data_IF_608653738254
#
_entry.id   IF_608653738254
#
_cell.length_a   1.000
_cell.length_b   1.000
_cell.length_c   1.000
_cell.angle_alpha   90.00
_cell.angle_beta   90.00
_cell.angle_gamma   90.00
#
_symmetry.space_group_name_H-M   'P 1'
#
loop_
_entity.id
_entity.type
_entity.pdbx_description
1 polymer ?
#
# COMPACT_ATOMS: atom_id res chain seq x y z
N UNK A 1 7.95 2.80 -1.99
CA UNK A 1 7.54 4.20 -1.77
C UNK A 1 6.81 4.06 -0.39
N UNK A 2 6.39 5.59 0.39
CA UNK A 2 5.81 5.49 1.59
C UNK A 2 4.73 4.19 1.96
N UNK A 3 4.99 3.52 2.81
CA UNK A 3 4.21 2.64 3.68
C UNK A 3 2.14 3.14 3.40
N UNK A 4 2.17 4.35 3.69
CA UNK A 4 0.89 4.85 3.74
C UNK A 4 0.68 4.53 2.03
N UNK A 5 1.11 4.85 1.50
CA UNK A 5 0.93 4.60 -0.07
C UNK A 5 0.88 2.89 -0.84
N UNK A 6 1.46 2.34 0.10
CA UNK A 6 1.56 0.81 -0.34
C UNK A 6 0.14 0.28 0.19
N UNK A 7 -0.14 0.57 1.54
CA UNK A 7 -1.13 0.12 2.49
C UNK A 7 -2.81 0.95 1.77
N UNK A 8 -2.52 2.39 1.24
CA UNK A 8 -3.80 3.22 0.10
C UNK A 8 -4.09 2.35 -1.09
N UNK A 9 -2.96 2.15 -1.75
CA UNK A 9 -2.89 1.30 -3.06
C UNK A 9 -3.24 -0.16 -3.12
N UNK A 10 -3.17 -0.78 -2.12
CA UNK A 10 -3.53 -2.33 -1.91
C UNK A 10 -5.18 -2.67 -1.47
N UNK A 11 -5.69 -1.34 -0.18
CA UNK A 11 -7.40 -0.55 -0.22
C UNK A 11 -8.05 -0.74 -1.51
N UNK A 12 -7.11 -0.02 -2.36
CA UNK A 12 -8.05 0.43 -3.38
C UNK A 12 -8.14 -0.34 -4.19
N UNK A 13 -7.26 -1.27 -4.61
CA UNK A 13 -7.47 -2.87 -5.85
C UNK A 13 -8.43 -3.50 -5.37
N UNK A 14 -8.26 -3.53 -3.61
CA UNK A 14 -9.23 -4.57 -3.06
C UNK A 14 -10.94 -3.95 -3.43
N UNK A 15 -10.80 -3.15 -2.80
CA UNK A 15 -12.03 -2.24 -3.04
C UNK A 15 -12.90 -1.98 -4.30
N UNK A 16 -12.01 -1.44 -5.50
CA UNK A 16 -12.57 -0.80 -7.07
C UNK A 16 -11.92 -2.27 -7.92
N UNK A 17 -11.27 -3.25 -7.98
CA UNK A 17 -10.90 -4.06 -8.79
C UNK A 17 -12.24 -4.81 -9.23
N UNK A 18 -12.21 -5.95 -10.29
CA UNK A 18 -13.26 -6.24 -11.18
C UNK A 18 -13.00 -7.44 -10.77
N UNK A 19 -12.13 -8.31 -10.36
CA UNK A 19 -11.65 -10.14 -10.12
C UNK A 19 -12.62 -10.54 -9.02
N UNK A 20 -11.97 -11.42 -8.69
CA UNK A 20 -13.10 -12.13 -7.82
C UNK A 20 -11.90 -11.78 -6.23
N UNK A 21 -12.88 -12.09 -5.32
CA UNK A 21 -12.05 -11.80 -3.93
C UNK A 21 -10.45 -12.17 -3.78
N UNK A 22 -9.82 -13.64 -3.67
CA UNK A 22 -8.85 -13.88 -3.74
C UNK A 22 -7.81 -12.93 -4.78
N UNK A 23 -8.45 -13.39 -5.94
CA UNK A 23 -7.68 -12.39 -7.13
C UNK A 23 -6.71 -11.16 -6.34
N UNK A 24 -8.24 -10.47 -6.30
CA UNK A 24 -8.30 -8.80 -4.83
C UNK A 24 -7.02 -8.78 -4.35
N UNK A 25 -7.28 -9.79 -3.41
CA UNK A 25 -5.80 -10.00 -2.04
C UNK A 25 -4.66 -10.26 -2.64
N UNK A 26 -4.24 -10.83 -3.77
CA UNK A 26 -3.27 -11.35 -4.32
C UNK A 26 -2.63 -10.31 -4.84
N UNK A 27 -3.61 -9.17 -5.79
CA UNK A 27 -3.07 -8.36 -6.93
C UNK A 27 -3.31 -6.77 -5.54
N UNK A 28 -3.39 -7.11 -4.49
CA UNK A 28 -3.42 -6.23 -3.16
C UNK A 28 -2.07 -6.36 -2.94
N UNK A 29 -1.65 -7.67 -2.09
CA UNK A 29 -0.27 -7.92 -1.90
C UNK A 29 0.82 -7.70 -3.09
N UNK A 30 1.10 -8.08 -4.54
CA UNK A 30 1.73 -7.86 -5.60
C UNK A 30 1.75 -6.29 -5.86
N UNK A 31 0.95 -5.46 -5.25
CA UNK A 31 1.21 -3.91 -5.70
C UNK A 31 2.43 -3.27 -4.86
N UNK A 32 2.70 -4.10 -4.30
CA UNK A 32 3.98 -3.77 -3.31
C UNK A 32 5.07 -3.67 -4.08
N UNK A 33 5.53 -4.82 -4.65
CA UNK A 33 6.69 -4.84 -5.47
C UNK A 33 6.79 -3.63 -6.77
N UNK A 34 5.11 -3.82 -7.44
CA UNK A 34 5.03 -2.78 -8.57
C UNK A 34 5.20 -1.46 -8.54
N UNK A 35 4.88 -0.92 -7.12
CA UNK A 35 4.87 0.12 -6.10
C UNK A 35 6.36 0.65 -5.76
N UNK A 36 7.13 -0.45 -5.42
CA UNK A 36 8.67 -0.14 -5.04
C UNK A 36 9.70 -0.20 -6.44
N UNK A 37 9.34 -0.49 -7.63
CA UNK A 37 9.58 -0.67 -9.05
C UNK A 37 9.80 0.99 -9.54
N UNK A 38 8.93 1.81 -8.64
CA UNK A 38 8.70 2.72 -9.56
C UNK A 38 9.78 4.08 -8.15
N UNK A 39 10.75 5.09 -9.05
CA UNK A 39 11.23 5.99 -8.10
C UNK A 39 10.60 6.79 -6.75
N UNK A 40 11.04 6.48 -6.10
CA UNK A 40 10.02 7.06 -4.62
C UNK A 40 11.20 7.68 -3.49
N UNK A 41 11.09 8.74 -3.03
CA UNK A 41 11.64 9.17 -1.96
C UNK A 41 11.84 8.46 -0.23
N UNK A 42 12.49 7.71 0.16
CA UNK A 42 12.29 7.51 1.10
C UNK A 42 12.48 7.71 2.27
N UNK A 43 11.10 8.15 3.03
CA UNK A 43 11.28 8.72 4.33
C UNK A 43 12.19 7.98 5.50
N UNK A 44 12.26 8.57 6.52
CA UNK A 44 12.87 8.00 7.71
C UNK A 44 11.50 7.15 8.46
N UNK A 45 12.13 6.31 9.41
CA UNK A 45 11.36 4.99 9.53
C UNK A 45 9.75 5.64 10.52
N UNK A 46 10.41 6.71 11.22
CA UNK A 46 8.94 7.71 12.14
C UNK A 46 7.76 7.45 11.70
N UNK A 47 8.37 8.36 10.34
CA UNK A 47 7.30 9.34 9.02
C UNK A 47 6.41 8.25 8.49
N UNK A 48 7.63 7.01 8.01
CA UNK A 48 6.63 6.53 7.60
C UNK A 48 5.59 5.45 8.60
N UNK A 49 6.29 5.06 9.17
CA UNK A 49 5.00 4.29 10.78
C UNK A 49 4.03 5.38 10.42
N UNK A 50 3.97 6.54 11.22
CA UNK A 50 2.81 7.55 11.44
C UNK A 50 1.92 7.64 10.52
N UNK A 51 2.33 8.16 9.09
CA UNK A 51 1.74 8.06 7.74
C UNK A 51 1.04 6.61 7.39
N UNK A 52 1.76 5.71 7.77
CA UNK A 52 0.89 4.46 7.69
C UNK A 52 0.14 3.77 8.72
N UNK A 53 0.17 4.47 10.17
CA UNK A 53 -0.95 3.95 10.88
C UNK A 53 -1.56 5.03 10.72
N UNK A 54 -1.95 6.09 10.29
CA UNK A 54 -2.92 7.15 10.26
C UNK A 54 -3.83 6.54 8.83
N UNK A 55 -3.43 6.10 7.49
CA UNK A 55 -4.16 5.51 6.69
C UNK A 55 -4.72 4.05 7.21
N UNK A 56 -3.88 3.28 8.00
CA UNK A 56 -4.80 2.17 8.15
C UNK A 56 -5.70 2.91 9.45
N UNK A 57 -5.82 3.71 10.13
CA UNK A 57 -6.99 3.70 11.10
C UNK A 57 -7.93 4.12 10.31
N UNK A 58 -7.63 4.74 9.46
CA UNK A 58 -8.80 5.29 8.25
C UNK A 58 -9.55 4.17 7.52
N UNK A 59 -8.92 2.94 7.27
CA UNK A 59 -9.17 1.95 6.93
C UNK A 59 -9.90 1.30 8.00
N UNK A 60 -9.61 1.27 9.13
CA UNK A 60 -10.46 0.36 10.21
C UNK A 60 -11.37 1.29 10.40
N UNK A 61 -11.67 3.12 10.26
CA UNK A 61 -12.97 3.67 10.00
C UNK A 61 -14.12 3.13 9.35
N UNK A 62 -13.38 2.77 8.14
CA UNK A 62 -14.45 2.82 6.83
C UNK A 62 -14.49 1.47 7.33
N UNK A 63 -14.18 0.60 6.98
CA UNK A 63 -13.92 -0.62 6.93
C UNK A 63 -15.31 -1.17 8.57
N UNK A 64 -15.41 -0.58 9.94
CA UNK A 64 -16.55 -0.57 10.36
C UNK A 64 -17.84 0.27 9.60
N UNK A 65 -17.89 1.55 9.14
CA UNK A 65 -18.70 1.86 8.56
C UNK A 65 -19.69 0.88 7.20
N UNK A 66 -18.69 0.22 6.57
CA UNK A 66 -19.01 -0.40 5.38
C UNK A 66 -19.15 -1.72 4.85
N UNK A 67 -18.86 -1.87 6.30
CA UNK A 67 -19.10 -3.46 6.97
C UNK A 67 -17.63 -4.50 6.39
N UNK A 68 -17.02 -4.06 5.64
CA UNK A 68 -16.05 -4.45 4.78
C UNK A 68 -14.94 -4.57 5.36
N UNK A 69 -14.77 -5.37 6.24
CA UNK A 69 -13.16 -5.94 6.78
C UNK A 69 -12.04 -6.53 5.67
N UNK A 70 -11.92 -6.72 4.74
CA UNK A 70 -11.29 -7.23 3.57
C UNK A 70 -10.86 -5.88 3.22
N UNK A 71 -11.16 -4.49 2.86
CA UNK A 71 -10.21 -3.44 2.62
C UNK A 71 -9.33 -3.15 3.75
N UNK A 72 -9.39 -3.10 5.24
CA UNK A 72 -8.00 -3.35 5.88
C UNK A 72 -7.26 -4.29 6.08
N UNK A 73 -7.66 -5.13 5.83
CA UNK A 73 -6.70 -7.03 5.56
C UNK A 73 -5.68 -6.86 4.35
N UNK A 74 -6.68 -5.86 3.06
CA UNK A 74 -6.21 -6.09 1.98
C UNK A 74 -4.65 -4.70 2.06
N UNK A 75 -4.82 -4.02 2.88
CA UNK A 75 -4.33 -2.98 2.90
C UNK A 75 -2.82 -2.94 3.58
N UNK A 76 -2.86 -4.23 4.68
CA UNK A 76 -2.30 -4.94 5.45
C UNK A 76 -0.97 -5.78 5.05
N UNK A 77 -1.71 -6.55 3.65
CA UNK A 77 -1.25 -7.42 2.51
C UNK A 77 -0.52 -6.43 1.76
N UNK A 78 -0.48 -5.18 1.89
CA UNK A 78 -0.03 -4.05 1.35
C UNK A 78 1.55 -3.97 1.62
N UNK A 79 0.81 -4.00 3.17
CA UNK A 79 2.59 -3.14 3.67
C UNK A 79 3.60 -4.68 4.10
N UNK A 80 2.93 -6.14 3.62
CA UNK A 80 3.07 -7.04 4.52
C UNK A 80 5.01 -7.46 4.03
N UNK A 81 5.54 -7.19 2.86
CA UNK A 81 6.95 -7.27 2.23
C UNK A 81 7.50 -6.10 2.90
N UNK A 82 7.11 -5.09 3.67
CA UNK A 82 8.31 -4.48 4.10
C UNK A 82 8.30 -4.25 5.43
N UNK A 83 6.99 -5.30 6.21
CA UNK A 83 7.21 -5.76 7.27
C UNK A 83 8.14 -6.97 7.66
N UNK A 84 8.22 -7.95 6.77
CA UNK A 84 8.56 -8.95 6.69
C UNK A 84 10.53 -8.51 6.14
N UNK A 85 10.61 -7.88 5.72
CA UNK A 85 12.21 -7.10 5.79
C UNK A 85 12.48 -6.24 6.82
N UNK A 86 11.67 -5.71 8.03
CA UNK A 86 11.94 -4.98 8.92
C UNK A 86 12.38 -5.94 10.15
N UNK A 87 11.60 -7.27 10.04
CA UNK A 87 11.94 -8.35 10.96
C UNK A 87 12.69 -9.20 10.64
N UNK A 88 13.00 -9.19 9.43
CA UNK A 88 13.95 -10.38 8.70
C UNK A 88 13.31 -11.93 8.91
N UNK A 89 11.79 -12.08 8.82
CA UNK A 89 10.83 -13.03 8.96
C UNK A 89 11.30 -14.42 7.83
N UNK A 90 12.19 -14.10 6.98
CA UNK A 90 12.80 -14.89 5.97
C UNK A 90 13.62 -14.89 5.00
N UNK A 91 14.64 -14.96 4.58
CA UNK A 91 15.60 -15.16 3.49
C UNK A 91 14.77 -14.88 1.88
N UNK A 92 14.33 -15.89 1.74
CA UNK A 92 13.78 -15.98 -0.05
C UNK A 92 12.76 -14.15 -0.16
N UNK A 93 11.66 -13.90 0.79
CA UNK A 93 11.22 -12.73 0.33
C UNK A 93 11.90 -10.99 1.04
N UNK A 94 13.10 -11.74 1.71
CA UNK A 94 14.06 -10.71 1.97
C UNK A 94 15.13 -10.18 0.41
N UNK A 95 15.09 -11.42 0.29
CA UNK A 95 15.90 -11.38 -1.37
C UNK A 95 14.80 -11.12 -2.47
N UNK A 96 13.59 -11.13 -2.69
CA UNK A 96 12.90 -10.79 -3.60
C UNK A 96 12.36 -9.16 -3.19
N UNK A 97 12.23 -8.77 -1.87
CA UNK A 97 12.02 -7.45 -2.11
C UNK A 97 13.03 -6.30 -2.32
N UNK A 98 13.74 -6.89 -2.04
CA UNK A 98 15.69 -6.25 -2.26
C UNK A 98 15.75 -6.16 -3.73
N UNK A 99 15.84 -7.54 -4.06
CA UNK A 99 15.60 -7.31 -5.97
C UNK A 99 14.65 -6.12 -6.47
N UNK A 100 13.74 -5.98 -6.05
CA UNK A 100 12.99 -4.18 -6.30
C UNK A 100 13.19 -3.14 -5.61
N UNK A 101 13.90 -3.24 -4.82
CA UNK A 101 14.73 -2.00 -4.23
C UNK A 101 15.95 -1.94 -5.31
N UNK A 102 16.46 -2.41 -6.00
CA UNK A 102 18.21 -2.56 -5.44
C UNK A 102 18.42 -2.39 -7.04
N UNK A 103 17.47 -1.52 -7.78
CA UNK A 103 17.55 -1.33 -9.61
C UNK A 103 17.49 0.31 -9.50
N UNK A 104 17.59 0.95 -8.41
CA UNK A 104 17.80 2.58 -7.90
C UNK A 104 18.67 2.80 -8.43
N UNK A 105 19.56 2.81 -9.62
CA UNK A 105 20.62 3.52 -10.04
C UNK A 105 20.53 5.29 -9.56
N UNK A 106 20.20 5.59 -9.53
CA UNK A 106 20.53 7.27 -8.50
C UNK A 106 19.01 7.46 -7.55
N UNK A 107 19.93 8.13 -6.53
CA UNK A 107 19.04 8.15 -5.31
C UNK A 107 17.52 8.79 -5.81
N UNK A 108 16.71 8.59 -5.45
CA UNK A 108 14.94 9.46 -6.20
C UNK A 108 15.53 11.06 -5.67
N UNK A 109 15.48 11.72 -6.90
CA UNK A 109 15.45 13.05 -5.86
C UNK A 109 14.48 13.68 -4.99
N UNK A 110 14.11 14.62 -4.47
CA UNK A 110 12.95 15.05 -3.68
C UNK A 110 11.93 15.71 -4.59
N UNK A 111 11.89 15.73 -5.71
CA UNK A 111 10.64 15.81 -6.39
C UNK A 111 9.37 14.20 -6.64
N UNK A 112 10.38 13.45 -6.14
CA UNK A 112 9.73 12.43 -5.83
C UNK A 112 8.50 12.49 -5.13
N UNK A 113 8.63 12.87 -3.43
CA UNK A 113 7.80 13.12 -2.72
C UNK A 113 6.80 13.48 -2.68
N UNK A 114 6.27 14.81 -3.39
CA UNK A 114 4.97 15.49 -4.08
C UNK A 114 4.29 14.69 -4.71
N UNK A 115 4.86 13.91 -5.83
CA UNK A 115 4.24 12.91 -6.84
C UNK A 115 3.51 11.78 -6.37
N UNK A 116 4.55 11.35 -4.34
CA UNK A 116 4.10 10.43 -3.88
C UNK A 116 2.93 11.10 -2.82
N UNK A 117 2.93 11.64 -2.73
CA UNK A 117 1.54 12.75 -1.72
C UNK A 117 0.70 12.89 -2.58
N UNK A 118 0.74 13.28 -3.72
CA UNK A 118 -0.24 13.17 -4.60
C UNK A 118 -1.38 12.31 -5.09
N UNK A 119 -0.05 11.10 -5.37
CA UNK A 119 -0.61 9.52 -5.10
C UNK A 119 -1.57 8.92 -4.05
N UNK A 120 -0.49 8.99 -2.87
CA UNK A 120 -1.24 8.93 -1.71
C UNK A 120 -3.22 9.27 -1.47
N UNK A 121 -2.64 10.90 -1.51
CA UNK A 121 -3.75 11.81 -1.54
C UNK A 121 -5.24 11.19 -2.65
N UNK A 122 -5.04 10.79 -3.53
CA UNK A 122 -5.73 10.67 -4.63
C UNK A 122 -6.46 9.21 -4.27
N UNK A 123 -5.18 8.11 -3.76
CA UNK A 123 -5.67 7.21 -3.04
C UNK A 123 -6.87 7.20 -1.73
N UNK A 124 -6.68 7.97 -1.02
CA UNK A 124 -7.60 8.28 -0.20
C UNK A 124 -8.62 8.80 -0.06
N UNK A 125 -8.64 9.96 -1.38
CA UNK A 125 -10.06 10.73 -1.93
C UNK A 125 -10.80 9.74 -2.32
N UNK A 126 -10.45 8.44 -3.16
CA UNK A 126 -11.36 7.15 -3.70
C UNK A 126 -11.85 6.14 -2.61
N UNK A 127 -10.87 6.24 -1.53
CA UNK A 127 -11.27 5.02 -0.16
C UNK A 127 -12.40 6.25 0.11
N UNK A 128 -12.50 7.54 0.40
CA UNK A 128 -13.33 8.45 1.20
C UNK A 128 -14.26 8.51 0.49
N UNK A 129 -14.09 8.42 -1.04
CA UNK A 129 -15.73 8.87 -1.74
C UNK A 129 -17.05 7.80 -1.65
N UNK A 130 -18.23 8.26 -1.88
CA UNK A 130 -19.65 7.49 -1.60
C UNK A 130 -19.15 6.32 -2.29
N UNK A 131 -19.43 5.50 -1.88
CA UNK A 131 -19.86 4.02 -2.14
C UNK A 131 -20.86 3.76 -3.49
N UNK A 132 -20.23 3.55 -4.47
CA UNK A 132 -21.53 2.68 -5.71
C UNK A 132 -21.16 1.26 -5.24
N UNK A 133 -22.57 0.93 -4.13
CA UNK A 133 -21.99 -0.67 -3.83
C UNK A 133 -21.57 -1.48 -4.92
N UNK A 134 -20.52 -2.70 -4.61
CA UNK A 134 -20.94 -3.91 -5.28
C UNK A 134 -21.79 -4.67 -5.48
N UNK A 135 -22.34 -4.54 -6.10
CA UNK A 135 -23.78 -5.26 -6.62
C UNK A 135 -23.43 -6.63 -6.84
N UNK A 136 -23.93 -7.47 -5.69
CA UNK A 136 -23.81 -9.00 -6.31
C UNK A 136 -22.31 -9.71 -5.71
#
# INVERSE_FOLDING_TARGET
>A
MTGAAHIAAAAVIYKYGRFNRPCLFFLAFASHFLLDATPHYELGLPANFLLGAGVLALLFQRARRQKDWGMPAAGLLGELPDANWLFSAGPVWHNIHSFFHFKKAFPASWPCLPLEALFLAAAVYLLCGKTQGRAG
#
